data_IF_835266016045
#
_entry.id   IF_835266016045
#
_cell.length_a   1.000
_cell.length_b   1.000
_cell.length_c   1.000
_cell.angle_alpha   90.00
_cell.angle_beta   90.00
_cell.angle_gamma   90.00
#
_symmetry.space_group_name_H-M   'P 1'
#
loop_
_entity.id
_entity.type
_entity.pdbx_description
1 polymer ?
#
# COMPACT_ATOMS: atom_id res chain seq x y z
N UNK A 1 42.18 8.38 34.29
CA UNK A 1 41.67 7.37 32.87
C UNK A 1 42.55 7.91 31.93
N UNK A 2 43.43 7.46 31.00
CA UNK A 2 44.57 8.05 30.37
C UNK A 2 43.53 8.50 29.01
N UNK A 3 43.61 9.61 28.42
CA UNK A 3 43.10 9.96 27.31
C UNK A 3 42.92 9.13 26.17
N UNK A 4 43.89 8.39 25.79
CA UNK A 4 43.91 7.15 24.59
C UNK A 4 42.93 6.33 25.06
N UNK A 5 42.69 5.89 26.04
CA UNK A 5 41.27 4.64 26.62
C UNK A 5 39.81 5.49 25.83
N UNK A 6 39.82 6.86 26.86
CA UNK A 6 38.60 7.58 26.53
C UNK A 6 38.18 7.68 24.84
N UNK A 7 39.45 7.87 24.01
CA UNK A 7 39.11 8.27 22.89
C UNK A 7 39.02 6.79 22.06
N UNK A 8 39.40 5.69 22.45
CA UNK A 8 38.84 4.49 22.06
C UNK A 8 37.78 4.66 22.63
N UNK A 9 36.90 4.64 23.34
CA UNK A 9 35.51 4.10 24.18
C UNK A 9 34.57 5.09 22.96
N UNK A 10 35.35 5.98 22.98
CA UNK A 10 33.87 7.32 22.51
C UNK A 10 33.96 6.47 20.62
N UNK A 11 34.91 6.38 20.10
CA UNK A 11 34.75 6.10 18.67
C UNK A 11 34.26 4.64 18.34
N UNK A 12 34.27 3.55 19.60
CA UNK A 12 33.46 2.35 19.56
C UNK A 12 32.00 3.33 19.88
N UNK A 13 31.81 3.45 20.61
CA UNK A 13 30.39 3.86 21.12
C UNK A 13 30.01 4.37 19.29
N UNK A 14 30.43 5.35 19.39
CA UNK A 14 30.05 6.38 17.48
C UNK A 14 29.93 5.29 16.68
N UNK A 15 30.76 4.38 16.48
CA UNK A 15 30.69 2.87 15.27
C UNK A 15 29.50 2.47 15.61
N UNK A 16 28.68 2.03 17.34
CA UNK A 16 27.74 1.42 17.45
C UNK A 16 26.69 2.14 17.02
N UNK A 17 26.74 2.96 17.60
CA UNK A 17 25.64 4.67 17.09
C UNK A 17 25.36 4.49 15.70
N UNK A 18 26.59 4.50 14.75
CA UNK A 18 26.67 4.82 13.23
C UNK A 18 25.97 3.28 12.75
N UNK A 19 25.95 1.90 13.45
CA UNK A 19 25.74 1.30 12.68
C UNK A 19 24.00 0.88 13.19
N UNK A 20 23.91 1.48 13.96
CA UNK A 20 22.59 1.26 14.62
C UNK A 20 21.90 2.10 13.86
N UNK A 21 21.91 3.41 12.93
CA UNK A 21 21.12 4.03 12.19
C UNK A 21 20.65 3.15 10.94
N UNK A 22 21.63 2.25 10.33
CA UNK A 22 20.96 1.31 8.82
C UNK A 22 20.36 0.22 9.82
N UNK A 23 20.42 0.06 10.69
CA UNK A 23 19.39 -1.14 11.09
C UNK A 23 18.28 -0.84 11.65
N UNK A 24 18.15 0.47 12.01
CA UNK A 24 17.07 0.73 12.68
C UNK A 24 15.77 1.12 12.55
N UNK A 25 15.22 0.35 11.71
CA UNK A 25 14.03 -0.10 11.40
C UNK A 25 13.78 -1.76 12.15
N UNK A 26 14.04 -2.02 12.15
CA UNK A 26 14.27 -3.35 13.01
C UNK A 26 14.11 -3.73 14.09
N UNK A 27 15.35 -2.67 15.29
CA UNK A 27 15.02 -2.66 16.26
C UNK A 27 14.67 -2.10 17.31
N UNK A 28 13.82 -0.97 17.17
CA UNK A 28 12.71 -0.43 17.90
C UNK A 28 11.35 -1.14 17.46
N UNK A 29 11.35 -2.27 16.67
CA UNK A 29 10.20 -2.89 16.56
C UNK A 29 10.31 -4.12 17.67
N UNK A 30 11.36 -4.18 18.00
CA UNK A 30 11.29 -5.53 19.40
C UNK A 30 11.33 -4.92 21.05
N UNK A 31 11.00 -3.51 21.03
CA UNK A 31 10.84 -2.83 21.77
C UNK A 31 9.29 -2.49 21.91
N UNK A 32 8.55 -2.32 20.83
CA UNK A 32 7.92 -1.38 20.66
C UNK A 32 6.31 -2.47 20.22
N UNK A 33 6.60 -3.77 20.05
CA UNK A 33 5.99 -5.10 19.68
C UNK A 33 5.66 -4.68 17.76
N UNK A 34 5.62 -5.17 17.03
CA UNK A 34 5.29 -5.28 16.01
C UNK A 34 3.51 -5.52 15.33
N UNK A 35 3.12 -4.95 14.50
CA UNK A 35 1.52 -4.60 14.71
C UNK A 35 1.61 -4.63 13.21
N UNK A 36 0.50 -5.55 12.93
CA UNK A 36 0.14 -5.85 11.44
C UNK A 36 -1.56 -5.82 11.03
N UNK A 37 -1.63 -5.21 10.00
CA UNK A 37 -2.51 -5.69 9.52
C UNK A 37 -2.50 -6.86 8.56
N UNK A 38 -4.07 -7.71 8.80
CA UNK A 38 -4.29 -9.01 8.47
C UNK A 38 -5.25 -9.27 7.82
N UNK A 39 -5.30 -9.74 6.62
CA UNK A 39 -5.91 -10.32 5.32
C UNK A 39 -5.92 -12.29 6.08
N UNK A 40 -6.76 -12.86 4.67
CA UNK A 40 -7.10 -14.09 5.14
C UNK A 40 -6.01 -15.30 5.20
N UNK A 41 -4.60 -14.70 4.40
CA UNK A 41 -3.20 -15.42 4.33
C UNK A 41 -2.29 -14.56 3.81
N UNK A 42 -2.23 -12.84 3.77
CA UNK A 42 -1.36 -11.79 3.82
C UNK A 42 -1.64 -11.04 5.13
N UNK A 43 -0.33 -10.35 5.57
CA UNK A 43 -0.37 -9.39 6.33
C UNK A 43 0.47 -8.28 5.81
N UNK A 44 0.83 -7.06 6.42
CA UNK A 44 1.69 -6.16 6.48
C UNK A 44 2.01 -5.33 7.71
N UNK A 45 3.32 -4.82 7.65
CA UNK A 45 3.83 -4.66 9.22
C UNK A 45 3.32 -2.74 8.92
N UNK A 46 2.68 -2.54 10.20
CA UNK A 46 2.03 -1.42 10.56
C UNK A 46 3.28 -0.33 11.66
N UNK A 47 4.09 0.57 11.37
CA UNK A 47 4.46 1.18 11.82
C UNK A 47 3.90 1.37 13.62
N UNK A 48 4.57 1.43 15.01
CA UNK A 48 3.84 1.63 16.16
C UNK A 48 2.59 2.75 16.61
N UNK A 49 3.22 3.79 15.64
CA UNK A 49 2.57 5.50 15.85
C UNK A 49 1.26 5.24 15.37
N UNK A 50 0.60 4.17 14.49
CA UNK A 50 -0.64 3.96 13.93
C UNK A 50 -1.47 3.43 14.75
N UNK A 51 -2.83 3.42 15.25
CA UNK A 51 -3.61 2.74 16.17
C UNK A 51 -4.63 2.15 15.21
N UNK A 52 -4.35 0.86 15.18
CA UNK A 52 -5.17 -0.32 14.68
C UNK A 52 -6.38 -0.70 15.58
N UNK A 53 -7.61 -1.05 14.32
CA UNK A 53 -8.29 -1.96 14.76
C UNK A 53 -8.91 -2.95 15.62
N UNK A 54 -9.70 -3.32 16.24
CA UNK A 54 -9.37 -5.05 16.88
C UNK A 54 -9.56 -6.12 16.06
N UNK A 55 -9.72 -5.93 14.72
CA UNK A 55 -9.94 -6.36 13.51
C UNK A 55 -8.65 -6.52 13.17
N UNK A 56 -7.51 -5.83 13.54
CA UNK A 56 -6.79 -5.53 12.43
C UNK A 56 -6.73 -5.62 11.00
N UNK A 57 -7.55 -4.86 10.44
CA UNK A 57 -7.79 -4.70 8.71
C UNK A 57 -7.96 -3.12 8.92
N UNK A 58 -7.75 -2.57 9.52
CA UNK A 58 -7.69 -1.05 9.66
C UNK A 58 -6.65 -0.39 10.82
N UNK A 59 -5.54 0.97 10.06
CA UNK A 59 -5.12 1.56 10.80
C UNK A 59 -5.13 2.90 10.66
N UNK A 60 -4.87 4.31 11.79
CA UNK A 60 -5.10 5.08 11.37
C UNK A 60 -3.67 6.10 11.88
N UNK A 61 -3.48 7.29 11.15
CA UNK A 61 -2.44 8.05 12.05
C UNK A 61 -2.08 8.93 11.52
N UNK A 62 -1.90 10.70 12.13
CA UNK A 62 -2.47 11.88 11.64
C UNK A 62 -2.78 12.41 10.39
N UNK A 63 -4.09 11.84 10.21
CA UNK A 63 -5.22 11.84 9.31
C UNK A 63 -5.02 10.87 7.81
N UNK A 64 -4.02 10.08 7.92
CA UNK A 64 -3.87 8.48 7.22
C UNK A 64 -4.97 7.55 7.86
N UNK A 65 -5.22 7.04 6.40
CA UNK A 65 -6.52 5.91 6.71
C UNK A 65 -5.85 4.66 6.04
N UNK A 66 -5.13 3.87 6.70
CA UNK A 66 -4.86 2.43 5.87
C UNK A 66 -6.00 1.06 5.72
N UNK A 67 -6.60 0.96 5.06
CA UNK A 67 -7.49 -0.38 5.29
C UNK A 67 -7.03 -1.65 4.22
N UNK A 68 -6.50 -2.92 4.96
CA UNK A 68 -6.38 -3.92 4.25
C UNK A 68 -7.09 -4.93 4.32
N UNK A 69 -7.90 -4.98 3.49
CA UNK A 69 -8.96 -6.21 3.33
C UNK A 69 -8.87 -7.02 2.18
N UNK A 70 -9.13 -8.68 2.43
CA UNK A 70 -9.02 -9.69 1.30
C UNK A 70 -9.68 -9.37 0.24
N UNK A 71 -9.63 -9.83 -1.15
CA UNK A 71 -10.98 -9.49 -1.95
C UNK A 71 -10.92 -11.26 -2.40
N UNK A 72 -12.33 -11.44 -2.40
CA UNK A 72 -12.71 -13.22 -3.18
C UNK A 72 -12.88 -13.02 -4.17
N UNK A 73 -11.86 -12.47 -4.91
CA UNK A 73 -11.34 -12.72 -6.70
C UNK A 73 -11.52 -14.60 -6.79
N UNK A 74 -12.04 -15.12 -7.32
CA UNK A 74 -11.63 -16.76 -7.72
C UNK A 74 -10.83 -16.77 -9.12
N UNK A 75 -10.70 -15.45 -9.93
CA UNK A 75 -9.86 -15.56 -10.97
C UNK A 75 -9.35 -14.31 -10.90
N UNK A 76 -8.68 -13.49 -10.40
CA UNK A 76 -8.44 -11.92 -10.65
C UNK A 76 -8.63 -11.23 -11.96
N UNK A 77 -9.54 -11.99 -12.35
CA UNK A 77 -9.54 -11.49 -14.30
C UNK A 77 -9.94 -10.15 -14.31
N UNK A 78 -10.98 -9.59 -13.53
CA UNK A 78 -11.51 -8.50 -13.34
C UNK A 78 -10.32 -6.97 -12.69
N UNK A 79 -10.22 -7.62 -11.61
CA UNK A 79 -8.77 -6.99 -11.19
C UNK A 79 -7.74 -6.35 -11.99
N UNK A 80 -7.11 -7.74 -12.92
CA UNK A 80 -6.14 -7.34 -13.89
C UNK A 80 -6.62 -6.63 -15.15
N UNK A 81 -7.94 -6.89 -15.27
CA UNK A 81 -8.52 -5.84 -16.60
C UNK A 81 -8.87 -4.42 -15.91
N UNK A 82 -9.47 -4.52 -15.16
CA UNK A 82 -9.20 -3.02 -14.60
C UNK A 82 -7.96 -1.86 -14.60
N UNK A 83 -7.58 -2.84 -13.91
CA UNK A 83 -5.78 -2.08 -13.91
C UNK A 83 -5.30 -2.05 -15.01
N UNK A 84 -5.50 -2.97 -16.13
CA UNK A 84 -4.84 -2.82 -17.78
C UNK A 84 -5.49 -0.94 -18.08
N UNK A 85 -7.04 -1.30 -17.50
CA UNK A 85 -7.41 -0.17 -18.31
C UNK A 85 -7.30 1.45 -17.74
N UNK A 86 -6.44 0.98 -16.44
CA UNK A 86 -6.26 2.13 -15.60
C UNK A 86 -4.97 2.44 -16.27
N UNK A 87 -4.29 1.92 -16.24
CA UNK A 87 -3.10 2.22 -17.52
C UNK A 87 -2.96 2.71 -18.79
N UNK A 88 -3.66 2.57 -19.45
CA UNK A 88 -4.23 2.86 -21.20
C UNK A 88 -4.59 4.01 -21.34
N UNK A 89 -5.70 4.46 -20.12
CA UNK A 89 -6.86 5.22 -19.95
C UNK A 89 -6.61 6.00 -18.83
N UNK A 90 -6.14 5.71 -17.84
CA UNK A 90 -6.57 6.42 -16.16
C UNK A 90 -6.15 7.76 -16.03
N UNK A 91 -5.56 8.33 -17.20
CA UNK A 91 -4.79 9.74 -16.81
C UNK A 91 -5.96 10.44 -17.48
N UNK A 92 -6.49 10.50 -18.41
CA UNK A 92 -7.62 10.93 -18.83
C UNK A 92 -8.85 10.82 -17.59
N UNK A 93 -8.91 10.01 -17.05
CA UNK A 93 -10.13 9.56 -15.69
C UNK A 93 -9.65 10.61 -14.49
N UNK A 94 -8.53 10.84 -14.85
CA UNK A 94 -7.74 11.37 -12.93
C UNK A 94 -7.30 10.57 -12.23
N UNK A 95 -6.87 9.21 -12.92
CA UNK A 95 -5.81 8.52 -12.11
C UNK A 95 -4.26 8.59 -12.30
N UNK A 96 -3.23 8.56 -10.98
CA UNK A 96 -1.85 9.15 -11.36
C UNK A 96 -1.16 7.98 -10.42
N UNK A 97 -0.28 7.99 -11.41
CA UNK A 97 0.88 6.92 -10.91
C UNK A 97 0.56 5.68 -10.92
N UNK A 98 -0.14 5.06 -11.66
CA UNK A 98 -0.57 3.86 -12.11
C UNK A 98 1.16 3.07 -12.14
N UNK A 99 1.37 1.98 -11.73
CA UNK A 99 2.60 1.61 -11.70
C UNK A 99 2.65 -0.06 -11.54
N UNK A 100 3.13 -1.18 -11.75
CA UNK A 100 2.74 -2.46 -11.74
C UNK A 100 4.54 -3.37 -11.34
N UNK A 101 4.40 -3.43 -10.02
CA UNK A 101 6.00 -3.89 -9.56
C UNK A 101 5.81 -5.31 -9.02
N UNK A 102 6.43 -5.88 -8.34
CA UNK A 102 6.74 -7.26 -7.61
C UNK A 102 7.55 -7.48 -6.62
N UNK A 103 6.99 -7.32 -5.39
CA UNK A 103 6.87 -7.25 -4.05
C UNK A 103 7.14 -8.90 -3.31
N UNK A 104 8.02 -9.52 -2.78
CA UNK A 104 8.25 -10.59 -1.89
C UNK A 104 7.36 -11.59 -2.83
N UNK A 105 7.23 -11.55 -4.26
CA UNK A 105 6.46 -12.92 -5.00
C UNK A 105 5.19 -12.37 -5.35
N UNK A 106 4.74 -11.31 -4.67
CA UNK A 106 3.21 -10.62 -4.88
C UNK A 106 3.52 -9.67 -6.09
N UNK A 107 2.23 -10.15 -7.21
CA UNK A 107 2.16 -8.74 -8.74
C UNK A 107 1.39 -7.83 -7.88
N UNK A 108 2.11 -6.32 -7.75
CA UNK A 108 1.45 -5.12 -7.57
C UNK A 108 0.84 -4.25 -8.79
N UNK A 109 -0.12 -3.79 -8.24
CA UNK A 109 -1.34 -2.92 -8.93
C UNK A 109 -1.56 -1.69 -8.06
N UNK A 110 -0.74 -0.53 -8.70
CA UNK A 110 -0.69 0.55 -7.55
C UNK A 110 -0.87 1.47 -8.34
N UNK A 111 -2.07 2.13 -7.74
CA UNK A 111 -2.24 3.80 -8.28
C UNK A 111 -3.25 4.86 -7.14
N UNK A 112 -2.89 5.75 -7.82
CA UNK A 112 -3.65 7.39 -6.91
C UNK A 112 -5.06 7.80 -7.22
N UNK A 113 -5.72 8.72 -6.74
CA UNK A 113 -6.42 9.55 -7.17
C UNK A 113 -6.57 10.43 -6.20
N UNK A 114 -7.75 11.29 -7.08
CA UNK A 114 -8.71 12.16 -5.91
C UNK A 114 -9.61 11.81 -6.11
N UNK A 115 -10.80 11.57 -5.63
CA UNK A 115 -12.16 10.86 -5.93
C UNK A 115 -13.09 12.04 -6.63
N UNK A 116 -12.76 13.12 -6.02
CA UNK A 116 -13.70 14.73 -6.74
C UNK A 116 -13.34 14.94 -8.63
N UNK A 117 -12.06 14.18 -8.59
CA UNK A 117 -11.38 14.48 -9.74
C UNK A 117 -12.08 13.29 -10.86
N UNK A 118 -12.00 12.03 -10.47
CA UNK A 118 -12.24 10.76 -11.37
C UNK A 118 -12.87 11.03 -12.42
N UNK A 119 -13.15 10.08 -13.39
CA UNK A 119 -14.34 10.31 -14.09
C UNK A 119 -14.90 9.15 -14.65
N UNK A 120 -15.71 8.52 -15.10
CA UNK A 120 -15.72 7.41 -15.79
C UNK A 120 -14.88 7.23 -16.85
N UNK A 121 -14.23 5.99 -16.85
CA UNK A 121 -13.52 5.24 -17.75
C UNK A 121 -13.84 4.40 -18.85
N UNK A 122 -14.42 4.40 -20.35
CA UNK A 122 -14.78 3.63 -21.07
C UNK A 122 -13.58 2.81 -21.94
N UNK A 123 -13.91 1.71 -21.60
CA UNK A 123 -12.62 0.82 -22.31
C UNK A 123 -13.49 0.14 -23.42
N UNK A 124 -12.83 0.10 -24.84
CA UNK A 124 -13.27 -0.43 -25.77
C UNK A 124 -12.72 -2.24 -26.08
N UNK A 125 -13.53 -3.62 -25.55
CA UNK A 125 -12.52 -4.68 -25.59
C UNK A 125 -13.37 -5.34 -27.15
N UNK A 126 -12.66 -6.01 -27.77
CA UNK A 126 -13.36 -7.60 -28.47
C UNK A 126 -13.69 -8.50 -27.90
N UNK A 127 -15.04 -8.74 -27.93
CA UNK A 127 -15.70 -10.15 -27.36
C UNK A 127 -15.47 -11.00 -28.81
N UNK A 128 -14.58 -12.18 -27.90
CA UNK A 128 -14.82 -13.70 -29.23
C UNK A 128 -15.73 -13.75 -29.55
N UNK A 129 -16.04 -13.49 -30.77
CA UNK A 129 -17.63 -14.42 -31.91
C UNK A 129 -18.36 -12.75 -31.72
N UNK A 130 -18.06 -11.42 -31.43
CA UNK A 130 -19.23 -10.36 -31.27
C UNK A 130 -17.98 -9.60 -32.00
N UNK A 131 -18.70 -8.10 -32.41
CA UNK A 131 -18.25 -6.99 -32.61
C UNK A 131 -17.72 -6.58 -31.39
N UNK A 132 -17.05 -5.19 -31.32
CA UNK A 132 -16.69 -4.35 -30.10
C UNK A 132 -17.75 -4.07 -29.13
N UNK A 133 -17.12 -4.70 -27.93
CA UNK A 133 -17.75 -4.01 -26.41
C UNK A 133 -17.35 -3.28 -26.00
N UNK A 134 -18.34 -2.20 -24.82
CA UNK A 134 -17.94 -1.13 -24.60
C UNK A 134 -18.33 -1.60 -22.61
N UNK A 135 -17.12 -1.12 -22.08
CA UNK A 135 -16.92 -1.26 -20.55
C UNK A 135 -16.61 0.01 -20.41
N UNK A 136 -17.73 -0.03 -19.14
CA UNK A 136 -17.67 1.71 -18.44
C UNK A 136 -17.34 0.85 -16.85
N UNK A 137 -16.26 1.52 -16.35
CA UNK A 137 -15.67 1.62 -15.26
C UNK A 137 -16.09 2.80 -14.50
N UNK A 138 -16.84 3.24 -13.59
CA UNK A 138 -16.95 3.97 -12.65
C UNK A 138 -16.49 4.59 -11.34
N UNK A 139 -16.27 6.16 -11.01
CA UNK A 139 -14.49 6.02 -9.87
C UNK A 139 -15.12 5.44 -8.70
N UNK A 140 -16.29 4.71 -8.41
CA UNK A 140 -16.50 4.32 -7.19
C UNK A 140 -16.04 2.68 -6.81
N UNK A 141 -15.58 2.38 -8.44
CA UNK A 141 -14.72 1.05 -8.23
C UNK A 141 -13.11 0.87 -7.86
N UNK A 142 -12.53 2.36 -7.69
CA UNK A 142 -11.64 2.53 -7.73
C UNK A 142 -11.62 3.31 -5.95
N UNK A 143 -12.42 3.52 -5.64
CA UNK A 143 -12.47 4.81 -4.65
C UNK A 143 -13.65 4.41 -3.79
N UNK A 144 -14.25 3.24 -2.90
CA UNK A 144 -15.47 2.87 -2.37
C UNK A 144 -15.89 3.49 -0.60
N UNK A 145 -15.39 4.86 -0.95
CA UNK A 145 -15.22 5.57 0.20
C UNK A 145 -16.74 5.65 1.00
N UNK A 146 -16.95 5.43 2.02
CA UNK A 146 -18.20 5.88 2.55
C UNK A 146 -17.75 7.21 3.58
N UNK A 147 -16.64 8.21 3.49
CA UNK A 147 -16.36 8.92 3.84
C UNK A 147 -15.60 9.71 3.37
N UNK A 148 -15.80 11.68 3.66
CA UNK A 148 -14.89 12.47 2.60
C UNK A 148 -13.58 11.71 2.57
N UNK A 149 -13.00 11.73 1.60
CA UNK A 149 -11.64 11.53 1.27
C UNK A 149 -11.33 12.45 0.24
N UNK A 150 -10.16 12.95 0.28
CA UNK A 150 -9.45 13.84 -0.69
C UNK A 150 -8.56 13.67 -1.63
N UNK A 151 -7.64 12.30 -1.15
CA UNK A 151 -6.68 11.90 -1.67
C UNK A 151 -7.01 10.48 -1.52
N UNK A 152 -6.50 9.63 -2.00
CA UNK A 152 -6.25 7.90 -2.24
C UNK A 152 -5.53 7.07 -2.71
N UNK A 153 -4.96 6.11 -2.07
CA UNK A 153 -3.55 5.51 -2.95
C UNK A 153 -4.34 3.79 -2.90
N UNK A 154 -4.25 3.13 -3.90
CA UNK A 154 -5.27 1.41 -4.10
C UNK A 154 -3.80 1.04 -4.48
N UNK A 155 -3.74 0.02 -3.69
CA UNK A 155 -2.41 -1.20 -3.71
C UNK A 155 -2.95 -2.32 -3.86
N UNK A 156 -2.94 -3.10 -4.60
CA UNK A 156 -3.40 -5.05 -4.47
C UNK A 156 -2.10 -5.65 -4.62
N UNK A 157 -2.50 -6.57 -4.17
CA UNK A 157 -1.34 -7.65 -4.21
C UNK A 157 -1.34 -8.78 -4.58
N UNK A 158 -1.42 -9.36 -5.61
CA UNK A 158 -1.52 -10.86 -6.09
C UNK A 158 -0.84 -11.78 -6.28
N UNK A 159 -0.96 -13.15 -5.84
CA UNK A 159 -0.15 -14.26 -5.65
C UNK A 159 -1.14 -15.00 -5.56
N UNK A 160 -1.19 -16.53 -5.80
CA UNK A 160 -1.46 -17.74 -6.05
C UNK A 160 -3.20 -17.87 -6.39
N UNK A 161 -3.86 -16.46 -7.11
CA UNK A 161 -4.89 -16.23 -7.54
C UNK A 161 -5.84 -15.54 -6.54
N UNK A 162 -4.85 -15.46 -5.28
CA UNK A 162 -5.76 -14.87 -4.50
C UNK A 162 -4.79 -13.19 -4.13
N UNK A 163 -5.77 -11.98 -3.79
CA UNK A 163 -5.93 -10.68 -3.75
C UNK A 163 -6.14 -9.99 -2.59
N UNK A 164 -5.34 -9.16 -2.28
CA UNK A 164 -5.51 -8.14 -1.29
C UNK A 164 -5.25 -7.05 -1.28
N UNK A 165 -6.23 -5.84 -1.10
CA UNK A 165 -6.35 -4.41 -1.42
C UNK A 165 -5.59 -3.78 -0.17
N UNK A 166 -4.51 -2.97 -0.16
CA UNK A 166 -4.28 -1.97 0.58
C UNK A 166 -4.79 -0.68 0.24
N UNK A 167 -5.84 -0.11 0.58
CA UNK A 167 -6.68 1.39 0.86
C UNK A 167 -5.67 2.47 0.87
N UNK A 168 -4.86 2.98 0.67
CA UNK A 168 -4.50 4.47 1.86
C UNK A 168 -5.52 5.74 1.33
N UNK A 169 -5.45 6.42 2.54
CA UNK A 169 -6.38 7.83 1.97
C UNK A 169 -6.70 8.56 3.40
N UNK A 170 -6.61 9.68 3.04
CA UNK A 170 -6.51 10.81 3.86
C UNK A 170 -7.87 12.02 3.09
N UNK A 171 -7.97 13.06 4.12
CA UNK A 171 -9.41 13.94 3.72
C UNK A 171 -7.97 15.09 3.51
N UNK A 172 -6.81 15.38 3.49
CA UNK A 172 -6.05 16.17 2.79
C UNK A 172 -5.11 16.49 1.79
N UNK A 173 -5.86 17.37 0.84
CA UNK A 173 -5.29 17.14 -0.23
C UNK A 173 -3.42 16.95 -0.10
N UNK A 174 -2.98 18.07 0.83
CA UNK A 174 -1.26 18.10 0.90
C UNK A 174 -0.57 16.79 1.42
N UNK A 175 -1.18 16.02 1.83
CA UNK A 175 -0.66 14.27 2.74
C UNK A 175 -0.27 14.25 1.28
N UNK A 176 1.21 14.06 1.64
CA UNK A 176 1.93 12.92 0.63
C UNK A 176 1.82 11.40 0.79
N UNK A 177 1.34 10.49 -0.19
CA UNK A 177 0.99 9.01 0.19
C UNK A 177 2.16 8.11 -0.45
N UNK A 178 2.86 8.82 -0.66
CA UNK A 178 4.43 8.40 -1.26
C UNK A 178 5.53 8.69 -0.38
N UNK A 179 5.26 9.07 0.82
CA UNK A 179 7.07 8.65 1.91
C UNK A 179 7.45 7.42 1.74
N UNK A 180 8.27 7.57 2.55
CA UNK A 180 9.47 6.34 2.84
C UNK A 180 8.70 5.29 3.91
N UNK A 181 7.98 5.71 5.05
CA UNK A 181 7.25 5.09 5.64
C UNK A 181 5.69 3.98 5.11
N UNK A 182 4.98 4.88 4.39
CA UNK A 182 3.94 4.15 3.45
C UNK A 182 4.63 3.22 2.37
N UNK A 183 5.86 3.29 2.24
CA UNK A 183 6.33 2.56 1.30
C UNK A 183 6.91 1.11 2.03
N UNK A 184 7.32 1.42 3.31
CA UNK A 184 7.63 0.39 3.82
C UNK A 184 6.67 -0.08 4.20
N UNK A 185 5.59 0.24 4.84
CA UNK A 185 4.57 -0.32 4.88
C UNK A 185 4.00 -1.50 3.29
N UNK A 186 3.89 -0.65 2.17
CA UNK A 186 3.78 -2.14 1.22
C UNK A 186 4.79 -2.67 0.94
N UNK A 187 5.78 -2.62 1.69
CA UNK A 187 7.01 -3.01 1.13
C UNK A 187 7.26 -4.43 2.06
N UNK A 188 6.78 -4.45 3.18
CA UNK A 188 6.48 -5.45 4.32
C UNK A 188 5.13 -6.40 3.98
N UNK A 189 4.29 -6.17 2.98
CA UNK A 189 3.61 -7.22 2.47
C UNK A 189 4.11 -8.96 2.65
N UNK A 190 3.61 -10.02 3.41
CA UNK A 190 4.19 -11.31 3.51
C UNK A 190 3.05 -12.24 4.03
N UNK A 191 2.83 -13.15 3.98
CA UNK A 191 2.21 -14.62 4.21
C UNK A 191 1.98 -14.20 6.26
N UNK A 192 0.67 -14.97 6.86
CA UNK A 192 0.50 -14.73 8.07
C UNK A 192 1.82 -15.29 8.71
N UNK A 193 1.90 -14.91 9.71
CA UNK A 193 2.94 -15.38 10.49
C UNK A 193 2.16 -16.43 11.52
N UNK A 194 2.33 -17.38 11.59
CA UNK A 194 1.58 -18.77 12.59
C UNK A 194 2.60 -18.37 13.98
#
# INVERSE_FOLDING_TARGET
>A
MNIKKILAITIVVLAVFSCLSVASAGWFDFLTGEQFLQGDDAQVKIPSNYTIDEKKVFASCNGINITFTPQKSTDNKFETEFFNAIKENGKGAGYENVTNRTINGYTIHDFAGHPSKLKNMTVTTQVPGSDYAWIEYPPELAAPFDHPVDHFRSVTFIKDGKEHILLISTNNATTNLYTPEIEGIINSIGPLKK
#
